data_IF_195329945000
#
_entry.id   IF_195329945000
#
_cell.length_a   1.000
_cell.length_b   1.000
_cell.length_c   1.000
_cell.angle_alpha   90.00
_cell.angle_beta   90.00
_cell.angle_gamma   90.00
#
_symmetry.space_group_name_H-M   'P 1'
#
loop_
_entity.id
_entity.type
_entity.pdbx_description
1 polymer ?
#
# COMPACT_ATOMS: atom_id res chain seq x y z
N UNK A 1 3.82 -10.40 -8.40
CA UNK A 1 3.62 -9.74 -6.88
C UNK A 1 1.98 -10.31 -6.54
N UNK A 2 1.18 -11.50 -7.32
CA UNK A 2 0.32 -11.72 -6.71
C UNK A 2 0.18 -12.77 -5.74
N UNK A 3 1.27 -13.70 -5.00
CA UNK A 3 1.75 -14.06 -3.71
C UNK A 3 1.24 -13.60 -2.48
N UNK A 4 2.35 -12.27 -2.95
CA UNK A 4 2.30 -10.95 -1.57
C UNK A 4 1.01 -10.49 -1.71
N UNK A 5 -0.14 -10.46 -1.08
CA UNK A 5 -1.24 -10.03 -1.28
C UNK A 5 -2.31 -9.56 0.07
N UNK A 6 -1.32 -9.93 1.19
CA UNK A 6 -1.79 -9.65 2.34
C UNK A 6 -1.93 -8.37 2.71
N UNK A 7 -2.84 -7.77 3.55
CA UNK A 7 -3.55 -6.58 4.58
C UNK A 7 -3.82 -6.43 5.56
N UNK A 8 -2.81 -6.10 6.86
CA UNK A 8 -2.67 -6.23 7.50
C UNK A 8 -2.41 -4.74 8.45
N UNK A 9 -2.36 -5.16 10.15
CA UNK A 9 -1.77 -4.06 10.89
C UNK A 9 -0.83 -4.92 11.48
N UNK A 10 0.08 -3.84 11.58
CA UNK A 10 1.49 -4.17 11.92
C UNK A 10 2.12 -3.31 12.60
N UNK A 11 1.92 -4.17 14.19
CA UNK A 11 2.05 -3.83 15.33
C UNK A 11 3.57 -3.63 15.75
N UNK A 12 4.84 -4.62 15.10
CA UNK A 12 5.93 -3.83 15.16
C UNK A 12 6.50 -2.43 14.92
N UNK A 13 5.36 -2.46 13.32
CA UNK A 13 6.01 -0.82 13.37
C UNK A 13 4.87 0.52 13.35
N UNK A 14 3.64 0.07 14.11
CA UNK A 14 2.58 0.75 14.23
C UNK A 14 1.59 0.90 13.42
N UNK A 15 1.72 0.74 12.07
CA UNK A 15 1.36 0.90 10.91
C UNK A 15 0.19 -0.47 10.00
N UNK A 16 -0.58 0.01 9.12
CA UNK A 16 -0.88 -0.93 8.10
C UNK A 16 -0.09 -1.48 7.11
N UNK A 17 0.32 -2.47 7.00
CA UNK A 17 0.93 -2.95 6.10
C UNK A 17 -0.05 -3.76 4.72
N UNK A 18 0.63 -3.41 3.73
CA UNK A 18 -0.16 -3.48 2.23
C UNK A 18 0.92 -4.15 1.32
N UNK A 19 0.92 -5.50 1.07
CA UNK A 19 2.02 -5.64 0.22
C UNK A 19 1.79 -5.53 -1.20
N UNK A 20 2.27 -5.30 -1.80
CA UNK A 20 2.42 -5.13 -3.33
C UNK A 20 1.70 -5.52 -4.37
N UNK A 21 0.79 -6.97 -3.82
CA UNK A 21 0.19 -7.73 -5.41
C UNK A 21 -1.27 -7.36 -4.35
N UNK A 22 -1.74 -6.71 -3.18
CA UNK A 22 -2.90 -6.97 -3.17
C UNK A 22 -4.03 -5.92 -4.10
N UNK A 23 -5.22 -5.67 -4.45
CA UNK A 23 -6.02 -5.16 -4.99
C UNK A 23 -6.39 -4.03 -4.15
N UNK A 24 -6.65 -2.38 -4.60
CA UNK A 24 -7.63 -1.95 -4.02
C UNK A 24 -8.96 -2.59 -3.09
N UNK A 25 -9.51 -3.54 -3.91
CA UNK A 25 -10.44 -3.58 -3.54
C UNK A 25 -10.53 -4.63 -2.20
N UNK A 26 -9.36 -4.98 -2.14
CA UNK A 26 -8.91 -5.95 -0.80
C UNK A 26 -8.80 -4.85 0.26
N UNK A 27 -7.86 -4.12 -0.24
CA UNK A 27 -7.42 -2.65 0.92
C UNK A 27 -8.94 -2.66 1.40
N UNK A 28 -9.59 -1.66 0.55
CA UNK A 28 -10.52 -0.92 1.14
C UNK A 28 -11.44 -2.32 2.05
N UNK A 29 -11.94 -3.62 1.33
CA UNK A 29 -12.47 -4.49 2.32
C UNK A 29 -11.94 -4.60 3.83
N UNK A 30 -10.52 -4.72 3.98
CA UNK A 30 -10.06 -5.15 5.09
C UNK A 30 -9.76 -3.89 6.30
N UNK A 31 -9.38 -3.09 5.56
CA UNK A 31 -9.52 -2.09 6.15
C UNK A 31 -10.43 -1.67 7.36
N UNK A 32 -11.75 -1.61 6.43
CA UNK A 32 -12.90 -0.85 6.39
C UNK A 32 -13.50 -1.98 7.60
N UNK A 33 -13.78 -2.99 6.96
CA UNK A 33 -14.42 -4.56 7.74
C UNK A 33 -13.61 -4.71 9.38
N UNK A 34 -12.56 -4.97 9.19
CA UNK A 34 -11.92 -5.31 10.44
C UNK A 34 -11.78 -3.57 11.58
N UNK A 35 -11.29 -2.83 10.79
CA UNK A 35 -10.67 -1.72 11.48
C UNK A 35 -11.74 -0.70 11.73
N UNK A 36 -12.81 -0.48 10.40
CA UNK A 36 -12.75 0.99 10.73
C UNK A 36 -12.92 2.08 9.59
N UNK A 37 -11.42 1.93 9.05
CA UNK A 37 -10.79 3.02 8.28
C UNK A 37 -10.95 3.03 7.06
N UNK A 38 -10.01 3.59 6.15
CA UNK A 38 -9.84 3.53 4.59
C UNK A 38 -8.84 4.39 4.29
N UNK A 39 -8.17 3.98 3.18
CA UNK A 39 -6.78 5.05 2.27
C UNK A 39 -7.87 5.79 1.07
N UNK A 40 -7.53 7.02 0.72
CA UNK A 40 -7.64 7.96 -0.30
C UNK A 40 -7.09 7.61 -1.50
N UNK A 41 -7.21 5.93 -2.06
CA UNK A 41 -6.59 6.03 -3.15
C UNK A 41 -8.17 5.28 -4.14
N UNK A 42 -7.34 5.10 -5.46
CA UNK A 42 -7.74 4.67 -6.59
C UNK A 42 -9.41 4.18 -6.73
N UNK A 43 -10.47 4.26 -7.66
CA UNK A 43 -11.81 3.87 -7.46
C UNK A 43 -11.79 2.15 -8.03
N UNK A 44 -10.94 2.15 -8.63
CA UNK A 44 -10.52 0.85 -9.45
C UNK A 44 -10.57 -0.17 -8.68
N UNK A 45 -11.18 -1.30 -8.21
CA UNK A 45 -11.26 -2.12 -7.58
C UNK A 45 -9.93 -3.14 -7.53
N UNK A 46 -9.48 -3.80 -8.68
CA UNK A 46 -8.56 -4.89 -9.14
C UNK A 46 -7.29 -4.07 -9.32
N UNK A 47 -7.36 -2.51 -9.34
CA UNK A 47 -5.67 -1.95 -9.06
C UNK A 47 -4.93 -2.36 -7.97
N UNK A 48 -3.58 -3.03 -8.48
CA UNK A 48 -3.05 -3.37 -7.87
C UNK A 48 -2.13 -2.37 -6.75
N UNK A 49 -1.66 -2.59 -5.46
CA UNK A 49 -1.16 -1.63 -4.58
C UNK A 49 0.49 -1.25 -4.80
N UNK A 50 0.68 -2.07 -5.32
CA UNK A 50 2.57 -1.82 -5.60
C UNK A 50 2.78 -0.56 -6.33
N UNK A 51 2.02 -0.69 -7.78
CA UNK A 51 1.96 0.27 -8.89
C UNK A 51 1.27 1.55 -8.64
N UNK A 52 0.44 1.66 -7.52
CA UNK A 52 -0.85 2.71 -7.54
C UNK A 52 -0.28 3.51 -6.36
N UNK A 53 0.30 3.30 -5.62
CA UNK A 53 0.74 4.31 -4.66
C UNK A 53 1.91 4.93 -4.56
N UNK A 54 2.98 4.36 -5.23
CA UNK A 54 4.59 4.69 -5.86
C UNK A 54 3.86 5.74 -6.92
N UNK A 55 3.10 5.43 -7.32
CA UNK A 55 2.66 6.37 -8.45
C UNK A 55 1.60 7.51 -7.92
N UNK A 56 1.37 8.06 -6.51
CA UNK A 56 0.92 8.70 -6.03
C UNK A 56 -0.75 8.43 -6.76
N UNK A 57 -1.57 7.61 -5.92
CA UNK A 57 -2.54 7.05 -6.14
C UNK A 57 -3.74 8.09 -5.90
N UNK A 58 -4.60 8.60 -5.93
CA UNK A 58 -6.05 9.19 -6.05
C UNK A 58 -7.07 9.03 -6.24
N UNK A 59 -8.49 9.01 -5.57
CA UNK A 59 -9.50 9.20 -5.96
C UNK A 59 -10.61 9.53 -5.24
N UNK A 60 -11.84 8.87 -4.94
CA UNK A 60 -13.32 9.59 -4.74
C UNK A 60 -12.75 10.36 -3.19
N UNK A 61 -12.14 10.01 -2.42
CA UNK A 61 -12.01 10.74 -0.79
C UNK A 61 -10.90 11.82 -1.05
N UNK A 62 -9.80 11.71 -2.27
CA UNK A 62 -8.49 12.56 -2.33
C UNK A 62 -9.00 13.71 -1.69
N UNK A 63 -10.09 14.58 -2.24
CA UNK A 63 -10.29 16.35 -1.78
C UNK A 63 -10.54 16.30 -0.26
N UNK A 64 -10.66 15.30 0.37
CA UNK A 64 -11.38 15.37 1.76
C UNK A 64 -10.16 14.70 2.55
N UNK A 65 -9.57 13.81 2.14
CA UNK A 65 -8.29 13.12 2.62
C UNK A 65 -6.84 13.68 2.15
N UNK A 66 -6.64 13.95 1.14
CA UNK A 66 -5.54 13.72 0.13
C UNK A 66 -4.96 13.03 -0.87
N UNK A 67 -3.59 12.99 -1.18
CA UNK A 67 -4.06 11.48 -2.03
C UNK A 67 -3.31 9.85 -1.23
N UNK A 68 -3.44 8.60 -1.79
CA UNK A 68 -2.65 8.13 -0.95
C UNK A 68 -1.48 7.86 -0.14
N UNK A 69 -0.36 8.43 -1.00
CA UNK A 69 1.02 8.82 -0.69
C UNK A 69 0.81 9.62 0.85
N UNK A 70 0.10 10.77 0.51
CA UNK A 70 0.48 11.76 2.28
C UNK A 70 0.24 10.62 3.76
N UNK A 71 -0.48 9.24 3.62
CA UNK A 71 -0.19 8.34 4.42
C UNK A 71 1.01 7.18 4.39
N UNK A 72 1.84 7.39 3.75
CA UNK A 72 2.89 6.79 3.45
C UNK A 72 3.85 6.51 4.17
N UNK A 73 4.22 5.96 5.48
CA UNK A 73 4.71 5.97 6.68
C UNK A 73 6.23 5.19 5.97
N UNK A 74 6.35 3.84 5.71
CA UNK A 74 7.56 3.34 5.33
C UNK A 74 7.12 2.47 3.75
N UNK A 75 8.43 1.85 3.48
CA UNK A 75 8.18 1.35 2.02
C UNK A 75 9.51 -0.12 2.32
N UNK A 76 8.91 -1.12 2.06
CA UNK A 76 10.56 -2.42 2.10
C UNK A 76 10.53 -2.49 0.65
N UNK A 77 11.55 -2.21 0.07
CA UNK A 77 12.02 -2.41 -1.35
C UNK A 77 13.69 -3.13 -1.29
N UNK A 78 13.41 -4.42 -2.02
CA UNK A 78 14.48 -4.62 -2.95
C UNK A 78 15.02 -3.87 -3.95
N UNK A 79 16.65 -3.33 -3.58
CA UNK A 79 17.73 -2.66 -4.40
C UNK A 79 18.88 -3.58 -4.54
N UNK A 80 19.61 -3.10 -5.85
CA UNK A 80 20.61 -3.48 -6.46
C UNK A 80 21.58 -2.52 -6.35
N UNK A 81 22.64 -2.62 -5.81
CA UNK A 81 23.93 -1.94 -5.51
C UNK A 81 24.84 -1.46 -6.77
N UNK A 82 25.74 -1.11 -7.02
CA UNK A 82 26.80 -0.90 -7.88
C UNK A 82 27.79 -1.98 -8.61
N UNK A 83 27.88 -2.70 -6.93
CA UNK A 83 28.70 -4.39 -7.35
C UNK A 83 27.37 -5.15 -8.09
N UNK A 84 26.32 -4.90 -8.39
CA UNK A 84 24.96 -5.60 -8.63
C UNK A 84 24.36 -6.80 -7.52
N UNK A 85 24.67 -6.08 -6.19
CA UNK A 85 24.23 -7.23 -5.57
C UNK A 85 22.84 -6.69 -5.07
N UNK A 86 21.76 -7.69 -4.72
CA UNK A 86 20.72 -7.52 -4.55
C UNK A 86 20.56 -7.32 -2.51
N UNK A 87 19.88 -6.49 -1.86
CA UNK A 87 19.43 -6.71 -0.95
C UNK A 87 18.10 -5.66 -0.65
N UNK A 88 17.53 -5.80 0.79
CA UNK A 88 16.47 -5.16 0.85
C UNK A 88 16.75 -4.51 1.63
N UNK A 89 15.73 -3.32 1.78
CA UNK A 89 15.80 -1.99 2.95
C UNK A 89 14.23 -1.47 3.14
N UNK A 90 14.24 -1.37 4.61
CA UNK A 90 13.06 -0.54 4.84
C UNK A 90 13.41 0.93 4.91
#
# INVERSE_FOLDING_TARGET
MSRLSAVGFDEEHGAFAVEAGATLGAVYKTLFRVWGVTLPGGACPDVGAGGHILGGGYGPLSRMHGSIVDYLHAVEVVVVDESGDARTVI
#
